data_IF_700640402088
#
_entry.id   IF_700640402088
#
_cell.length_a   1.000
_cell.length_b   1.000
_cell.length_c   1.000
_cell.angle_alpha   90.00
_cell.angle_beta   90.00
_cell.angle_gamma   90.00
#
_symmetry.space_group_name_H-M   'P 1'
#
loop_
_entity.id
_entity.type
_entity.pdbx_description
1 polymer ?
#
# COMPACT_ATOMS: atom_id res chain seq x y z
N UNK A 1 -2.56 22.40 -6.22
CA UNK A 1 -1.58 21.64 -7.09
C UNK A 1 -1.03 20.50 -6.36
N UNK A 2 -1.42 18.94 -7.03
CA UNK A 2 -1.27 17.98 -6.22
C UNK A 2 0.43 17.36 -6.20
N UNK A 3 1.23 17.45 -4.87
CA UNK A 3 2.74 17.56 -5.56
C UNK A 3 2.49 15.85 -4.82
N UNK A 4 3.26 15.86 -6.26
CA UNK A 4 3.88 14.25 -5.96
C UNK A 4 5.14 13.58 -4.85
N UNK A 5 4.63 13.78 -3.66
CA UNK A 5 5.42 13.63 -2.88
C UNK A 5 6.29 12.40 -2.75
N UNK A 6 6.52 11.71 -3.63
CA UNK A 6 7.28 10.39 -3.54
C UNK A 6 7.19 9.99 -4.73
N UNK A 7 8.11 10.79 -6.15
CA UNK A 7 8.73 10.30 -7.07
C UNK A 7 9.33 8.45 -7.39
N UNK A 8 9.99 8.55 -6.30
CA UNK A 8 10.32 6.91 -5.45
C UNK A 8 9.42 5.71 -6.06
N UNK A 9 8.77 6.05 -5.54
CA UNK A 9 7.25 4.95 -5.39
C UNK A 9 6.53 4.68 -6.40
N UNK A 10 6.67 5.96 -7.08
CA UNK A 10 5.49 5.87 -8.36
C UNK A 10 6.43 5.21 -9.52
N UNK A 11 7.50 5.42 -9.53
CA UNK A 11 9.00 4.93 -10.41
C UNK A 11 8.69 2.93 -10.14
N UNK A 12 8.54 2.86 -8.83
CA UNK A 12 8.82 1.57 -8.62
C UNK A 12 7.43 1.01 -8.92
N UNK A 13 6.33 1.16 -8.40
CA UNK A 13 4.47 0.94 -9.00
C UNK A 13 4.91 0.80 -10.40
N UNK A 14 5.02 1.79 -11.16
CA UNK A 14 5.34 1.90 -13.00
C UNK A 14 6.37 1.37 -13.27
N UNK A 15 7.00 0.33 -12.78
CA UNK A 15 8.53 -0.69 -13.29
C UNK A 15 7.40 -1.97 -13.05
N UNK A 16 6.35 -2.38 -11.85
CA UNK A 16 6.15 -3.22 -11.68
C UNK A 16 5.52 -4.39 -12.50
N UNK A 17 5.18 -3.63 -14.04
CA UNK A 17 4.44 -5.08 -14.98
C UNK A 17 5.47 -5.16 -15.95
N UNK A 18 6.36 -4.40 -15.64
CA UNK A 18 7.44 -4.78 -16.52
C UNK A 18 8.14 -6.61 -16.97
N UNK A 19 8.55 -6.97 -18.21
CA UNK A 19 8.78 -8.35 -18.06
C UNK A 19 9.88 -8.68 -19.34
N UNK A 20 11.30 -8.85 -17.92
CA UNK A 20 11.66 -9.21 -16.88
C UNK A 20 11.54 -8.00 -15.83
N UNK A 21 11.22 -8.11 -14.70
CA UNK A 21 11.31 -6.82 -13.87
C UNK A 21 11.89 -6.71 -13.65
N UNK A 22 12.38 -4.68 -13.64
CA UNK A 22 13.37 -3.85 -13.73
C UNK A 22 14.01 -4.09 -12.60
N UNK A 23 15.37 -4.71 -12.56
CA UNK A 23 16.67 -4.89 -11.25
C UNK A 23 16.59 -3.70 -10.54
N UNK A 24 16.32 -2.24 -11.30
CA UNK A 24 16.50 -1.02 -10.46
C UNK A 24 15.73 -1.18 -8.95
N UNK A 25 14.41 -1.66 -9.11
CA UNK A 25 13.31 -1.81 -8.02
C UNK A 25 14.02 -2.05 -6.73
N UNK A 26 15.10 -3.29 -6.88
CA UNK A 26 15.81 -3.53 -5.51
C UNK A 26 16.90 -2.40 -4.92
N UNK A 27 17.53 -1.56 -5.99
CA UNK A 27 18.17 -0.41 -5.19
C UNK A 27 17.06 0.82 -4.96
N UNK A 28 15.36 1.47 -5.63
CA UNK A 28 14.48 1.87 -5.37
C UNK A 28 14.28 2.29 -4.02
N UNK A 29 13.62 0.67 -3.98
CA UNK A 29 12.67 -0.16 -2.47
C UNK A 29 13.28 0.63 -1.34
N UNK A 30 14.84 0.43 -0.95
CA UNK A 30 15.25 0.72 0.74
C UNK A 30 15.33 1.85 0.66
N UNK A 31 15.42 2.77 -0.52
CA UNK A 31 15.70 4.29 -0.11
C UNK A 31 14.32 4.83 -0.13
N UNK A 32 13.37 4.69 -0.72
CA UNK A 32 12.05 5.00 -0.57
C UNK A 32 11.57 4.58 1.09
N UNK A 33 12.04 3.37 1.09
CA UNK A 33 11.63 3.24 2.84
C UNK A 33 11.91 3.80 3.97
N UNK A 34 13.50 3.84 3.69
CA UNK A 34 14.13 4.66 4.54
C UNK A 34 13.36 6.46 4.32
N UNK A 35 13.34 6.89 3.13
CA UNK A 35 12.88 8.33 3.26
C UNK A 35 11.18 8.66 4.25
N UNK A 36 10.42 7.59 3.52
CA UNK A 36 9.09 7.82 4.23
C UNK A 36 9.07 7.49 5.62
N UNK A 37 9.96 6.31 6.38
CA UNK A 37 10.05 5.87 7.67
C UNK A 37 10.66 7.19 8.22
N UNK A 38 11.68 7.65 7.64
CA UNK A 38 12.37 9.00 8.27
C UNK A 38 11.39 10.51 8.43
N UNK A 39 10.77 10.20 6.93
CA UNK A 39 9.75 11.88 7.46
C UNK A 39 8.64 11.17 8.38
N UNK A 40 8.18 10.10 8.80
CA UNK A 40 7.34 9.83 9.66
C UNK A 40 7.78 10.04 10.67
N UNK A 41 8.80 10.13 10.75
CA UNK A 41 9.56 9.78 12.51
C UNK A 41 10.20 11.36 12.59
N UNK A 42 10.32 12.11 11.83
CA UNK A 42 10.61 13.29 12.52
C UNK A 42 9.46 14.75 11.65
N UNK A 43 8.04 14.51 11.47
CA UNK A 43 7.82 15.24 11.16
C UNK A 43 5.91 14.61 11.38
N UNK A 44 5.22 15.52 11.70
CA UNK A 44 3.58 14.94 11.58
C UNK A 44 3.13 14.39 9.70
N UNK A 45 2.80 13.24 10.23
CA UNK A 45 3.20 12.59 8.42
C UNK A 45 1.52 12.60 8.19
N UNK A 46 1.08 12.41 6.99
CA UNK A 46 0.06 13.41 6.37
C UNK A 46 -0.33 11.57 5.27
N UNK A 47 -1.40 11.69 4.38
CA UNK A 47 -1.93 10.41 4.02
C UNK A 47 -0.98 9.81 2.85
N UNK A 48 -0.11 10.84 2.23
CA UNK A 48 0.81 9.78 1.30
C UNK A 48 1.95 9.73 2.08
N UNK A 49 2.17 10.16 3.43
CA UNK A 49 3.23 9.13 3.82
C UNK A 49 2.68 7.83 4.57
N UNK A 50 1.46 7.59 4.91
CA UNK A 50 1.03 6.08 4.97
C UNK A 50 0.49 5.26 3.77
N UNK A 51 0.28 6.10 2.57
CA UNK A 51 -0.12 5.21 1.43
C UNK A 51 1.54 4.83 0.69
N UNK A 52 2.07 5.76 0.80
CA UNK A 52 3.72 5.55 0.52
C UNK A 52 4.25 3.62 1.17
N UNK A 53 4.09 4.08 2.59
CA UNK A 53 4.32 3.15 3.54
C UNK A 53 3.25 1.55 3.14
N UNK A 54 2.31 1.41 2.52
CA UNK A 54 1.14 0.74 2.28
C UNK A 54 2.02 -0.24 1.28
N UNK A 55 1.78 0.89 -0.25
CA UNK A 55 2.46 0.01 -1.19
C UNK A 55 3.58 -0.35 -1.21
N UNK A 56 4.66 0.47 -0.31
CA UNK A 56 6.15 -0.26 0.08
C UNK A 56 5.71 -1.87 0.18
N UNK A 57 4.71 -1.74 1.46
CA UNK A 57 4.27 -3.16 2.63
C UNK A 57 3.53 -4.55 1.28
N UNK A 58 2.67 -3.94 0.15
CA UNK A 58 2.27 -4.64 -0.52
C UNK A 58 3.55 -5.22 -1.83
N UNK A 59 4.08 -4.33 -1.80
CA UNK A 59 5.38 -4.83 -2.77
C UNK A 59 6.43 -5.83 -2.24
N UNK A 60 6.71 -5.37 -0.59
CA UNK A 60 7.18 -6.54 -0.24
C UNK A 60 6.73 -8.08 0.29
N UNK A 61 5.13 -7.77 -0.39
CA UNK A 61 4.50 -8.93 0.31
C UNK A 61 3.85 -9.17 1.80
N UNK A 62 3.97 -7.93 2.35
CA UNK A 62 4.26 -7.85 3.85
C UNK A 62 2.53 -7.69 4.15
N UNK A 63 1.51 -8.44 4.50
CA UNK A 63 0.34 -8.47 4.94
C UNK A 63 -0.02 -7.50 5.99
N UNK A 64 0.68 -7.71 6.62
CA UNK A 64 0.57 -7.17 8.63
C UNK A 64 0.88 -5.81 8.25
N UNK A 65 1.93 -5.06 7.66
CA UNK A 65 2.69 -3.67 7.70
C UNK A 65 1.66 -2.92 6.61
N UNK A 66 0.96 -3.73 5.74
CA UNK A 66 0.10 -2.99 4.10
C UNK A 66 -1.17 -2.79 5.34
N UNK A 67 -1.76 -3.47 6.17
CA UNK A 67 -2.77 -3.31 6.84
C UNK A 67 -3.07 -1.98 7.96
N UNK A 68 -1.52 -2.18 8.70
CA UNK A 68 -1.09 -1.72 9.80
C UNK A 68 -0.90 0.72 9.15
N UNK A 69 -0.58 0.47 7.66
CA UNK A 69 -0.85 1.41 7.15
C UNK A 69 -1.35 1.76 6.30
N UNK A 70 -2.15 0.83 5.95
CA UNK A 70 -4.10 1.24 5.33
C UNK A 70 -4.45 1.78 6.64
N UNK A 71 -5.13 1.22 7.57
CA UNK A 71 -5.44 2.14 8.83
C UNK A 71 -5.07 3.21 8.88
N UNK A 72 -3.91 3.70 8.71
CA UNK A 72 -3.56 4.75 9.33
C UNK A 72 -3.64 5.78 8.05
N UNK A 73 -3.99 5.72 6.71
CA UNK A 73 -3.85 6.16 5.58
C UNK A 73 -5.73 6.26 5.34
N UNK A 74 -6.18 5.31 5.94
CA UNK A 74 -7.80 5.66 6.60
C UNK A 74 -8.14 6.77 7.40
N UNK A 75 -7.40 7.00 8.04
CA UNK A 75 -7.26 7.79 9.14
C UNK A 75 -6.96 9.31 8.78
N UNK A 76 -6.38 9.73 7.87
CA UNK A 76 -5.86 10.77 7.15
C UNK A 76 -5.97 10.85 5.90
N UNK A 77 -7.24 10.48 5.27
CA UNK A 77 -7.48 10.81 4.17
C UNK A 77 -8.77 11.97 4.17
N UNK A 78 -8.36 12.59 3.12
CA UNK A 78 -9.46 14.08 3.20
C UNK A 78 -10.22 14.09 2.26
N UNK A 79 -9.85 13.66 1.08
CA UNK A 79 -10.42 13.99 -0.36
C UNK A 79 -10.30 12.66 -0.83
N UNK A 80 -11.80 12.33 -1.83
CA UNK A 80 -11.84 11.49 -2.37
C UNK A 80 -10.91 10.52 -3.77
N UNK A 81 -9.98 11.88 -4.49
CA UNK A 81 -9.65 11.51 -5.17
C UNK A 81 -8.00 11.14 -4.92
N UNK A 82 -7.73 11.28 -3.18
CA UNK A 82 -6.44 10.70 -3.14
C UNK A 82 -6.37 8.79 -3.14
N UNK A 83 -7.79 9.12 -2.16
CA UNK A 83 -8.44 7.35 -2.33
C UNK A 83 -8.44 6.74 -4.17
N UNK A 84 -9.16 7.37 -4.84
CA UNK A 84 -9.18 6.54 -6.19
C UNK A 84 -7.84 6.82 -6.52
N UNK A 85 -7.06 6.97 -6.53
CA UNK A 85 -5.44 7.36 -7.22
C UNK A 85 -4.71 6.30 -6.18
N UNK A 86 -4.75 5.67 -5.10
CA UNK A 86 -4.38 4.87 -4.39
C UNK A 86 -4.86 3.29 -5.04
N UNK A 87 -6.10 3.35 -4.95
CA UNK A 87 -6.89 2.42 -5.32
C UNK A 87 -5.90 1.73 -6.71
N UNK A 88 -5.98 2.73 -7.83
CA UNK A 88 -5.93 2.68 -9.27
C UNK A 88 -4.30 2.18 -8.98
N UNK A 89 -3.13 2.67 -8.15
CA UNK A 89 -2.04 2.64 -7.85
C UNK A 89 -2.03 0.56 -7.33
N UNK A 90 -2.51 0.76 -6.58
CA UNK A 90 -2.60 -1.12 -5.84
C UNK A 90 -3.60 -1.84 -6.91
N UNK A 91 -4.56 -1.61 -7.82
CA UNK A 91 -4.22 -2.12 -8.98
C UNK A 91 -3.78 -2.78 -9.86
N UNK A 92 -3.03 -1.52 -10.37
CA UNK A 92 -1.70 -2.17 -11.31
C UNK A 92 -0.95 -3.10 -10.26
N UNK A 93 -0.18 -2.75 -9.36
CA UNK A 93 0.11 -3.97 -9.18
C UNK A 93 -0.32 -5.46 -9.02
N UNK A 94 -1.64 -5.10 -8.49
CA UNK A 94 -2.39 -6.94 -8.30
C UNK A 94 -2.73 -7.54 -9.75
N UNK A 95 -2.79 -6.42 -10.88
CA UNK A 95 -3.11 -7.06 -12.28
C UNK A 95 -1.22 -7.45 -12.67
N UNK A 96 -0.70 -6.65 -12.49
CA UNK A 96 0.82 -6.94 -13.30
C UNK A 96 1.19 -8.41 -12.20
N UNK A 97 1.39 -8.82 -10.75
CA UNK A 97 1.29 -10.04 -10.31
C UNK A 97 0.26 -11.36 -11.12
N UNK A 98 -0.90 -10.97 -11.53
CA UNK A 98 -1.89 -11.88 -11.83
C UNK A 98 -0.76 -11.97 -13.05
N UNK A 99 -0.94 -11.31 -13.93
CA UNK A 99 -0.40 -11.75 -15.30
C UNK A 99 1.04 -12.83 -15.60
N UNK A 100 1.81 -12.67 -14.05
CA UNK A 100 2.77 -13.48 -13.48
C UNK A 100 2.49 -14.50 -13.17
N UNK A 101 1.28 -14.86 -13.03
CA UNK A 101 1.14 -16.28 -12.38
C UNK A 101 1.29 -16.64 -10.73
N UNK A 102 1.72 -15.45 -9.98
CA UNK A 102 2.05 -14.80 -8.69
C UNK A 102 0.61 -14.65 -7.99
N UNK A 103 0.02 -15.56 -7.68
CA UNK A 103 -0.77 -16.14 -6.68
C UNK A 103 -0.81 -14.93 -5.77
N UNK A 104 -2.32 -14.30 -5.09
CA UNK A 104 -2.27 -13.66 -3.83
C UNK A 104 -2.53 -14.17 -2.65
N UNK A 105 -1.36 -14.93 -2.71
CA UNK A 105 -0.74 -15.77 -1.13
C UNK A 105 0.03 -14.57 -0.26
N UNK A 106 -0.92 -13.40 0.32
CA UNK A 106 0.07 -12.70 1.10
C UNK A 106 0.23 -13.61 2.58
N UNK A 107 1.41 -13.74 3.21
CA UNK A 107 1.69 -14.55 4.10
C UNK A 107 1.08 -14.16 5.41
N UNK A 108 0.05 -14.98 5.61
CA UNK A 108 0.07 -15.01 6.88
C UNK A 108 0.27 -15.39 8.11
N UNK A 109 1.38 -14.46 8.54
CA UNK A 109 2.13 -14.82 9.89
C UNK A 109 1.58 -14.81 10.85
N UNK A 110 1.20 -16.06 11.85
CA UNK A 110 0.37 -15.99 12.95
C UNK A 110 -0.51 -14.78 13.97
N UNK A 111 -1.91 -14.36 13.43
CA UNK A 111 -2.29 -13.63 14.69
C UNK A 111 -2.13 -14.17 15.71
N UNK A 112 -1.04 -13.53 17.03
CA UNK A 112 -1.17 -13.26 18.28
C UNK A 112 -2.14 -12.34 18.71
N UNK A 113 -3.57 -12.58 18.67
CA UNK A 113 -4.28 -11.59 19.15
C UNK A 113 -4.35 -11.02 20.36
N UNK A 114 -3.68 -9.90 20.81
CA UNK A 114 -3.91 -9.30 21.99
C UNK A 114 -4.13 -8.38 22.02
N UNK A 115 -5.59 -7.81 21.99
CA UNK A 115 -6.38 -6.43 22.90
C UNK A 115 -5.79 -5.15 22.04
N UNK A 116 -7.51 -4.75 21.21
CA UNK A 116 -7.84 -3.37 20.77
C UNK A 116 -8.87 -3.23 20.48
N UNK A 117 -10.11 -2.54 21.21
CA UNK A 117 -11.03 -2.33 20.25
C UNK A 117 -11.31 -1.08 19.82
N UNK A 118 -11.70 -1.05 18.75
CA UNK A 118 -12.00 0.10 18.45
C UNK A 118 -13.92 -0.37 17.46
N UNK A 119 -14.81 0.13 18.38
CA UNK A 119 -16.06 0.29 17.27
C UNK A 119 -16.40 1.45 16.72
N UNK A 120 -16.99 1.26 15.45
CA UNK A 120 -17.33 2.10 14.37
C UNK A 120 -17.15 3.32 14.23
N UNK A 121 -17.12 3.21 12.41
CA UNK A 121 -17.25 4.59 12.10
C UNK A 121 -17.90 4.36 10.99
N UNK A 122 -18.75 3.91 9.75
CA UNK A 122 -19.42 4.24 8.73
C UNK A 122 -19.12 4.39 7.14
N UNK A 123 -19.83 3.42 6.23
CA UNK A 123 -19.27 3.55 4.72
C UNK A 123 -18.55 2.69 3.74
N UNK A 124 -18.53 1.33 4.85
CA UNK A 124 -18.13 -0.03 4.34
C UNK A 124 -18.67 -0.13 2.91
N UNK A 125 -18.51 -0.26 1.67
CA UNK A 125 -19.07 -0.79 0.47
C UNK A 125 -18.16 -0.74 -0.75
N UNK A 126 -17.39 0.21 -0.72
CA UNK A 126 -16.36 0.21 -1.77
C UNK A 126 -14.91 0.36 -1.77
N UNK A 127 -14.01 0.59 -0.92
CA UNK A 127 -12.70 0.25 -1.07
C UNK A 127 -12.57 -1.02 0.07
N UNK A 128 -13.08 -1.42 1.19
CA UNK A 128 -12.70 -2.36 1.73
C UNK A 128 -13.37 -3.69 0.78
N UNK A 129 -14.40 -3.76 0.05
CA UNK A 129 -14.74 -4.46 -0.77
C UNK A 129 -13.96 -4.47 -1.76
N UNK A 130 -13.12 -3.63 -2.69
CA UNK A 130 -12.26 -3.98 -3.61
C UNK A 130 -10.79 -4.40 -3.06
N UNK A 131 -10.29 -4.29 -1.92
CA UNK A 131 -9.54 -5.39 -1.26
C UNK A 131 -9.84 -6.92 -0.54
N UNK A 132 -11.26 -7.11 -0.37
CA UNK A 132 -11.50 -7.94 0.33
C UNK A 132 -12.18 -9.04 -0.80
N UNK A 133 -13.06 -8.33 -1.94
CA UNK A 133 -13.14 -9.23 -2.79
C UNK A 133 -12.64 -10.18 -3.87
N UNK A 134 -11.04 -10.01 -3.55
CA UNK A 134 -10.07 -10.73 -4.44
C UNK A 134 -9.74 -11.89 -3.28
N UNK A 135 -10.14 -11.91 -2.40
CA UNK A 135 -9.36 -12.54 -1.24
C UNK A 135 -10.92 -13.97 -1.45
N UNK A 136 -11.30 -14.26 -1.92
CA UNK A 136 -12.37 -15.23 -1.81
C UNK A 136 -12.88 -15.57 -3.07
N UNK A 137 -11.81 -16.44 -4.13
CA UNK A 137 -11.82 -17.16 -5.20
C UNK A 137 -10.77 -17.57 -5.85
#
# INVERSE_FOLDING_TARGET
MARCLYPGINAVTLMEPAEPLDPRREKLLPVVAYAVERRIATSKPDYWDHVTRLELAVLAKDAEAALNALEDALDAVRESWEAETTTRNLRLISEARKKRGEAARMGRKNRSCANRPCKHIIGETSFLQVLMSQSIA
#
